data_IF_407972707514
#
_entry.id   IF_407972707514
#
_cell.length_a   1.000
_cell.length_b   1.000
_cell.length_c   1.000
_cell.angle_alpha   90.00
_cell.angle_beta   90.00
_cell.angle_gamma   90.00
#
_symmetry.space_group_name_H-M   'P 1'
#
loop_
_entity.id
_entity.type
_entity.pdbx_description
1 polymer ?
#
# COMPACT_ATOMS: atom_id res chain seq x y z
N UNK A 1 -0.05 -2.77 -11.85
CA UNK A 1 -0.46 -2.91 -10.32
C UNK A 1 0.11 -1.64 -9.92
N UNK A 2 -1.25 -1.24 -9.30
CA UNK A 2 -1.03 0.20 -8.38
C UNK A 2 -0.66 0.48 -7.24
N UNK A 3 0.17 0.79 -6.04
CA UNK A 3 0.09 1.38 -4.79
C UNK A 3 0.13 3.11 -5.07
N UNK A 4 -1.04 3.56 -4.20
CA UNK A 4 -1.41 5.30 -4.32
C UNK A 4 -1.18 5.71 -3.09
N UNK A 5 -0.43 6.89 -2.79
CA UNK A 5 0.42 7.31 -1.80
C UNK A 5 -0.95 9.44 -1.55
N UNK A 6 -1.17 9.49 -0.47
CA UNK A 6 -1.38 10.30 -0.17
C UNK A 6 -1.51 10.88 1.48
N UNK A 7 -1.86 11.90 1.56
CA UNK A 7 -1.60 12.54 2.81
C UNK A 7 -2.81 13.70 3.78
N UNK A 8 -4.37 12.98 3.78
CA UNK A 8 -5.66 13.72 3.80
C UNK A 8 -5.19 14.73 5.03
N UNK A 9 -4.08 14.39 6.44
CA UNK A 9 -4.68 14.42 7.42
C UNK A 9 -2.98 14.50 8.04
N UNK A 10 -2.97 16.00 8.27
CA UNK A 10 -1.57 16.09 8.96
C UNK A 10 -0.53 15.31 9.82
N UNK A 11 0.75 14.97 9.28
CA UNK A 11 1.39 13.91 9.98
C UNK A 11 0.66 12.27 9.39
N UNK A 12 0.02 12.30 9.20
CA UNK A 12 -0.89 11.23 8.44
C UNK A 12 -1.00 10.75 6.94
N UNK A 13 0.18 9.72 6.65
CA UNK A 13 0.40 9.65 4.77
C UNK A 13 -0.54 8.19 4.80
N UNK A 14 -1.53 7.83 3.95
CA UNK A 14 -2.52 6.89 3.55
C UNK A 14 -2.16 6.40 2.25
N UNK A 15 -1.46 5.24 2.65
CA UNK A 15 -1.21 4.07 1.51
C UNK A 15 -2.30 3.05 1.65
N UNK A 16 -2.71 3.17 -0.37
CA UNK A 16 -3.86 2.62 -0.77
C UNK A 16 -3.51 0.97 -1.80
N UNK A 17 -3.62 -0.08 -1.76
CA UNK A 17 -3.37 -1.05 -2.49
C UNK A 17 -5.09 -1.11 -3.46
N UNK A 18 -4.49 -0.82 -4.75
CA UNK A 18 -5.18 -0.45 -5.78
C UNK A 18 -5.02 -1.22 -6.53
N UNK A 19 -5.86 -2.70 -6.13
CA UNK A 19 -5.67 -3.65 -7.63
C UNK A 19 -7.04 -4.53 -7.30
N UNK A 20 -8.06 -4.20 -7.55
CA UNK A 20 -9.79 -4.71 -6.94
C UNK A 20 -9.78 -5.94 -7.53
N UNK A 21 -9.59 -6.13 -8.54
CA UNK A 21 -9.28 -6.70 -9.85
C UNK A 21 -9.01 -8.87 -9.28
N UNK A 22 -7.75 -8.63 -8.48
CA UNK A 22 -7.22 -9.40 -8.11
C UNK A 22 -6.82 -9.74 -6.54
N UNK A 23 -8.31 -8.98 -6.18
CA UNK A 23 -8.70 -9.03 -4.56
C UNK A 23 -7.06 -8.15 -3.87
N UNK A 24 -6.44 -7.20 -4.27
CA UNK A 24 -5.25 -6.85 -3.93
C UNK A 24 -4.39 -7.98 -3.33
N UNK A 25 -4.05 -8.80 -4.36
CA UNK A 25 -2.80 -9.95 -3.65
C UNK A 25 -1.67 -9.80 -3.85
N UNK A 26 -0.39 -9.76 -2.99
CA UNK A 26 0.64 -9.63 -2.83
C UNK A 26 1.46 -10.95 -3.43
N UNK A 27 1.62 -10.14 -4.74
CA UNK A 27 2.99 -10.35 -5.82
C UNK A 27 4.02 -10.30 -5.26
N UNK A 28 4.89 -10.29 -5.75
CA UNK A 28 6.67 -9.92 -5.33
C UNK A 28 6.37 -8.85 -6.09
N UNK A 29 6.11 -8.01 -6.83
CA UNK A 29 6.00 -6.59 -7.77
C UNK A 29 5.08 -6.07 -6.47
N UNK A 30 4.03 -5.72 -6.16
CA UNK A 30 3.37 -4.98 -5.06
C UNK A 30 3.88 -5.47 -3.73
N UNK A 31 4.53 -6.15 -3.31
CA UNK A 31 5.37 -6.27 -2.14
C UNK A 31 6.31 -5.26 -2.43
N UNK A 32 7.14 -5.62 -3.01
CA UNK A 32 8.45 -4.32 -3.86
C UNK A 32 7.93 -3.00 -3.42
N UNK A 33 6.93 -2.94 -3.83
CA UNK A 33 6.40 -1.52 -4.21
C UNK A 33 6.10 -0.78 -3.06
N UNK A 34 5.21 -1.30 -2.09
CA UNK A 34 4.86 -1.63 -0.56
C UNK A 34 5.95 -1.41 0.18
N UNK A 35 7.17 -2.04 0.01
CA UNK A 35 8.25 -1.90 1.11
C UNK A 35 9.27 -0.60 0.34
N UNK A 36 9.20 -0.30 -0.83
CA UNK A 36 10.09 0.84 -1.18
C UNK A 36 9.21 1.97 -0.44
N UNK A 37 7.93 2.57 -0.54
CA UNK A 37 7.33 2.97 -0.30
C UNK A 37 7.40 3.00 1.35
N UNK A 38 6.98 2.52 1.99
CA UNK A 38 7.22 2.63 3.89
C UNK A 38 8.52 2.74 3.70
N UNK A 39 9.75 2.55 3.35
CA UNK A 39 11.03 2.77 3.29
C UNK A 39 10.71 4.58 3.22
N UNK A 40 10.63 4.87 1.70
CA UNK A 40 10.31 5.84 1.94
C UNK A 40 9.81 7.17 2.94
N UNK A 41 8.96 6.88 3.03
CA UNK A 41 7.47 7.50 4.76
C UNK A 41 8.61 7.22 5.78
N UNK A 42 9.82 6.31 6.17
CA UNK A 42 10.59 6.39 7.08
C UNK A 42 11.33 7.15 7.55
N UNK A 43 11.74 7.48 6.12
CA UNK A 43 12.80 8.65 6.43
C UNK A 43 12.28 9.79 5.82
N UNK A 44 10.52 10.60 5.34
CA UNK A 44 9.99 11.64 5.91
C UNK A 44 9.79 11.85 7.33
N UNK A 45 9.96 13.19 7.66
CA UNK A 45 9.93 13.68 8.59
C UNK A 45 8.59 14.02 8.69
N UNK A 46 7.72 14.13 7.49
CA UNK A 46 6.41 14.91 7.69
C UNK A 46 5.43 13.73 7.94
N UNK A 47 5.97 12.55 7.78
CA UNK A 47 5.04 11.49 7.83
C UNK A 47 5.21 11.18 9.56
N UNK A 48 4.13 10.48 10.42
CA UNK A 48 4.14 10.52 11.80
C UNK A 48 3.40 9.06 12.39
N UNK A 49 2.69 8.56 11.11
CA UNK A 49 2.03 7.16 10.81
C UNK A 49 1.23 6.69 9.63
N UNK A 50 1.47 5.96 9.37
CA UNK A 50 1.44 5.22 8.04
C UNK A 50 -0.32 4.96 8.18
N UNK A 51 -1.19 5.36 7.28
CA UNK A 51 -2.62 4.38 7.30
C UNK A 51 -2.37 3.21 5.94
N UNK A 52 -1.99 1.80 6.12
CA UNK A 52 -2.66 1.24 5.01
C UNK A 52 -4.17 0.55 4.81
N UNK A 53 -4.20 1.04 3.43
CA UNK A 53 -5.90 0.43 3.41
C UNK A 53 -6.15 0.33 1.51
N UNK A 54 -7.04 -0.53 1.08
CA UNK A 54 -7.55 -0.76 0.04
C UNK A 54 -8.28 -0.23 -0.98
N UNK A 55 -8.47 -0.45 -2.09
CA UNK A 55 -9.88 -0.33 -2.63
C UNK A 55 -10.34 -1.26 -3.57
N UNK A 56 -11.62 -1.43 -3.63
CA UNK A 56 -12.96 -2.19 -3.78
C UNK A 56 -13.21 -3.09 -2.30
N UNK A 57 -13.85 -4.48 -2.29
CA UNK A 57 -14.60 -4.92 -1.43
C UNK A 57 -13.58 -5.66 -0.29
N UNK A 58 -12.05 -5.96 -0.86
CA UNK A 58 -11.88 -6.76 -0.02
C UNK A 58 -10.02 -5.99 0.29
N UNK A 59 -9.40 -6.01 1.28
CA UNK A 59 -8.09 -5.16 2.28
C UNK A 59 -6.95 -6.19 1.32
N UNK A 60 -7.00 -7.50 1.28
CA UNK A 60 -5.99 -8.58 0.42
C UNK A 60 -6.35 -9.73 0.60
N UNK A 61 -6.61 -10.12 -0.40
CA UNK A 61 -6.25 -11.81 -0.63
C UNK A 61 -5.25 -13.02 -0.11
N UNK A 62 -4.16 -12.22 0.19
CA UNK A 62 -3.19 -13.02 0.76
C UNK A 62 -1.69 -12.77 -0.22
N UNK A 63 -0.69 -13.98 -0.25
CA UNK A 63 -0.13 -14.24 -1.17
C UNK A 63 -0.32 -14.92 -2.30
N UNK A 64 0.35 -13.96 -3.27
CA UNK A 64 0.26 -14.62 -4.62
C UNK A 64 0.70 -15.82 -4.88
N UNK A 65 -0.06 -17.15 -4.96
CA UNK A 65 0.96 -18.17 -4.77
C UNK A 65 0.78 -18.57 -6.20
N UNK A 66 0.74 -17.59 -7.99
CA UNK A 66 0.79 -18.28 -9.00
C UNK A 66 2.12 -17.21 -9.74
N UNK A 67 2.78 -16.39 -9.08
CA UNK A 67 3.59 -16.28 -8.68
C UNK A 67 5.56 -16.88 -8.86
#
# INVERSE_FOLDING_TARGET
MSLTVSSPARGITTVTLDMPERRNALSAELVGALAEALGDLGADSATRAVLLTHTGPAFCSGADLKA
#
